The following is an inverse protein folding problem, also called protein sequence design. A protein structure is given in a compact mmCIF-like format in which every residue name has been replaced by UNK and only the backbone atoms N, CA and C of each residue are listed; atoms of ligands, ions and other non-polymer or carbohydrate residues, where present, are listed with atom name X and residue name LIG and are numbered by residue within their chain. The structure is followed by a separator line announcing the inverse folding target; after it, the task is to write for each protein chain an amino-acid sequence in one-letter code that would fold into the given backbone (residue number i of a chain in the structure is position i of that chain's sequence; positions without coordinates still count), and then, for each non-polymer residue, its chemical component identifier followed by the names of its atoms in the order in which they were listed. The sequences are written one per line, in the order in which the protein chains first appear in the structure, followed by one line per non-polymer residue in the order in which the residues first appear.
data_IF_092616586910
#
_entry.id   IF_092616586910
#
_cell.length_a   1.000
_cell.length_b   1.000
_cell.length_c   1.000
_cell.angle_alpha   90.00
_cell.angle_beta   90.00
_cell.angle_gamma   90.00
#
_symmetry.space_group_name_H-M   'P 1'
#
loop_
_entity.id
_entity.type
_entity.pdbx_description
1 polymer ?
#
# COMPACT_ATOMS: atom_id res chain seq x y z
N UNK A 1 68.72 -32.87 -32.56
CA UNK A 1 68.08 -31.71 -32.03
C UNK A 1 66.43 -31.75 -32.35
N UNK A 2 66.17 -32.00 -30.59
CA UNK A 2 65.08 -32.09 -30.37
C UNK A 2 64.07 -30.78 -30.14
N UNK A 3 63.10 -30.38 -31.12
CA UNK A 3 62.11 -29.20 -30.36
C UNK A 3 61.23 -29.61 -30.03
N UNK A 4 61.09 -28.52 -28.20
CA UNK A 4 59.98 -29.29 -27.25
C UNK A 4 59.00 -28.41 -27.65
N UNK A 5 57.77 -28.73 -27.89
CA UNK A 5 56.73 -27.77 -28.00
C UNK A 5 56.18 -27.49 -26.39
N UNK A 6 55.89 -26.07 -26.61
CA UNK A 6 55.63 -25.77 -25.01
C UNK A 6 53.96 -25.34 -25.63
N UNK A 7 53.17 -25.78 -25.17
CA UNK A 7 51.70 -25.61 -25.56
C UNK A 7 51.12 -24.58 -24.11
N UNK A 8 50.22 -23.31 -24.49
CA UNK A 8 50.10 -22.58 -23.40
C UNK A 8 48.87 -22.94 -22.75
N UNK A 9 47.96 -23.62 -22.38
CA UNK A 9 46.58 -23.71 -22.37
C UNK A 9 46.05 -22.29 -21.80
N UNK A 10 45.37 -21.61 -22.30
CA UNK A 10 44.19 -20.33 -21.88
C UNK A 10 43.27 -20.79 -20.63
N UNK A 11 42.86 -20.89 -19.55
CA UNK A 11 42.07 -21.00 -18.99
C UNK A 11 41.49 -20.01 -18.66
N UNK A 12 40.41 -19.96 -19.45
CA UNK A 12 39.12 -18.19 -19.76
C UNK A 12 38.49 -18.62 -18.65
N UNK A 13 38.73 -18.04 -17.37
CA UNK A 13 37.68 -18.02 -16.19
C UNK A 13 36.86 -17.13 -16.59
N UNK A 14 35.49 -18.03 -16.68
CA UNK A 14 34.23 -17.50 -16.51
C UNK A 14 33.71 -16.54 -15.26
N UNK A 15 34.14 -15.78 -14.87
CA UNK A 15 33.19 -15.00 -13.43
C UNK A 15 32.33 -14.84 -13.65
N UNK A 16 31.12 -15.58 -12.81
CA UNK A 16 30.00 -15.72 -12.28
C UNK A 16 29.92 -14.71 -11.80
N UNK A 17 29.29 -13.62 -12.27
CA UNK A 17 28.95 -12.41 -11.29
C UNK A 17 27.51 -12.82 -10.88
N UNK A 18 27.21 -12.33 -9.42
CA UNK A 18 26.19 -12.93 -8.37
C UNK A 18 24.80 -11.99 -8.99
N UNK A 19 24.16 -12.63 -9.65
CA UNK A 19 22.70 -11.78 -10.13
C UNK A 19 21.93 -11.35 -9.20
N UNK A 20 22.23 -10.14 -8.51
CA UNK A 20 21.17 -9.59 -7.55
C UNK A 20 19.87 -9.66 -7.86
N UNK A 21 19.08 -10.72 -6.73
CA UNK A 21 17.37 -10.55 -7.76
C UNK A 21 16.76 -9.62 -7.08
N UNK A 22 16.38 -8.28 -7.54
CA UNK A 22 15.28 -7.22 -7.30
C UNK A 22 14.20 -7.96 -6.45
N UNK A 23 13.91 -7.86 -5.53
CA UNK A 23 12.96 -8.24 -4.91
C UNK A 23 11.51 -7.32 -5.65
N UNK A 24 10.79 -8.46 -6.20
CA UNK A 24 8.74 -6.94 -6.49
C UNK A 24 8.62 -6.70 -5.46
N UNK A 25 7.97 -5.50 -5.91
CA UNK A 25 7.17 -4.64 -4.81
C UNK A 25 6.36 -5.28 -4.17
N UNK A 26 5.65 -5.08 -3.05
CA UNK A 26 4.91 -5.77 -2.18
C UNK A 26 3.95 -4.60 -1.62
N UNK A 27 2.51 -4.51 -1.03
CA UNK A 27 2.03 -3.33 -0.29
C UNK A 27 1.64 -4.35 0.84
N UNK A 28 1.90 -3.97 2.10
CA UNK A 28 1.24 -4.74 3.45
C UNK A 28 -0.13 -4.48 4.00
N UNK A 29 0.44 -2.87 3.39
CA UNK A 29 -0.93 -1.83 4.56
C UNK A 29 -1.36 -0.54 3.69
N UNK A 30 -2.52 -0.23 3.44
CA UNK A 30 -3.12 1.24 2.99
C UNK A 30 -3.41 1.95 3.85
N UNK A 31 -3.20 3.46 4.07
CA UNK A 31 -3.45 4.12 5.59
C UNK A 31 -4.03 5.52 4.25
N UNK A 32 -5.21 5.71 4.37
CA UNK A 32 -6.65 5.11 4.78
C UNK A 32 -7.06 3.73 4.41
N UNK A 33 -7.59 3.11 4.75
CA UNK A 33 -7.95 1.81 4.17
C UNK A 33 -9.31 2.08 3.33
N UNK A 34 -10.00 3.06 4.12
CA UNK A 34 -11.23 3.42 2.96
C UNK A 34 -11.30 5.45 2.37
N UNK A 35 -11.09 5.64 1.10
CA UNK A 35 -11.63 6.80 0.47
C UNK A 35 -13.26 7.37 -0.05
N UNK A 36 -13.30 8.50 0.22
CA UNK A 36 -14.71 8.87 -0.32
C UNK A 36 -14.97 9.10 -1.40
N UNK A 37 -16.14 9.15 -2.04
CA UNK A 37 -16.67 9.72 -3.27
C UNK A 37 -16.20 11.04 -3.47
N UNK A 38 -16.14 11.48 -4.46
CA UNK A 38 -15.88 13.47 -4.54
C UNK A 38 -14.76 13.68 -4.00
N UNK A 39 -14.11 12.95 -3.47
CA UNK A 39 -12.55 13.25 -2.70
C UNK A 39 -11.13 13.16 -3.11
N UNK A 40 -10.42 13.77 -2.91
CA UNK A 40 -8.54 13.97 -3.39
C UNK A 40 -8.46 13.24 -1.73
N UNK A 41 -7.89 12.01 -1.57
CA UNK A 41 -7.27 11.62 -0.52
C UNK A 41 -5.66 11.04 -0.74
N UNK A 42 -4.88 11.36 0.16
CA UNK A 42 -3.65 10.92 -0.18
C UNK A 42 -3.49 10.00 0.58
N UNK A 43 -3.37 8.25 -0.59
CA UNK A 43 -3.17 7.14 0.01
C UNK A 43 -1.65 6.35 0.18
N UNK A 44 -1.65 6.36 1.04
CA UNK A 44 -0.63 5.58 1.19
C UNK A 44 0.01 4.25 1.61
N UNK A 45 0.68 3.70 1.08
CA UNK A 45 1.20 2.31 0.96
C UNK A 45 2.47 2.15 1.66
N UNK A 46 2.78 1.05 2.60
CA UNK A 46 3.54 0.55 3.09
C UNK A 46 3.86 -0.99 2.71
N UNK A 47 5.16 -1.22 2.84
CA UNK A 47 5.42 -2.67 1.88
C UNK A 47 6.88 -2.47 2.08
N UNK A 48 7.43 -3.01 0.72
CA UNK A 48 8.54 -3.73 0.40
C UNK A 48 8.79 -3.55 -1.26
N UNK A 49 10.01 -2.81 -1.25
CA UNK A 49 10.42 -2.89 -3.06
C UNK A 49 9.24 -1.73 -3.54
N UNK A 50 9.17 -0.65 -2.98
CA UNK A 50 7.99 0.57 -3.37
C UNK A 50 8.84 1.50 -3.59
N UNK A 51 10.15 1.79 -3.88
CA UNK A 51 10.66 2.87 -4.84
C UNK A 51 10.71 2.60 -6.25
N UNK A 52 10.80 3.78 -6.89
CA UNK A 52 11.01 4.20 -8.10
C UNK A 52 9.73 3.46 -8.61
N UNK A 53 8.48 4.25 -8.18
CA UNK A 53 7.13 3.75 -8.82
C UNK A 53 6.87 3.95 -11.06
N UNK A 54 6.50 2.97 -11.59
CA UNK A 54 6.36 3.01 -12.89
C UNK A 54 4.41 3.53 -13.24
N UNK A 55 4.37 2.79 -12.32
CA UNK A 55 2.63 2.84 -12.44
C UNK A 55 2.06 2.23 -11.27
N UNK A 56 0.76 3.07 -10.89
CA UNK A 56 -0.38 2.79 -10.21
C UNK A 56 -1.90 2.15 -10.51
N UNK A 57 -2.05 0.92 -10.59
CA UNK A 57 -3.42 0.35 -11.20
C UNK A 57 -4.41 0.38 -9.88
N UNK A 58 -5.33 0.49 -11.07
CA UNK A 58 -6.45 0.22 -9.94
C UNK A 58 -7.51 -0.13 -10.73
N UNK A 59 -9.11 -1.04 -9.79
CA UNK A 59 -10.35 -1.35 -10.82
C UNK A 59 -11.32 -0.26 -10.05
N UNK A 60 -10.80 0.86 -9.73
CA UNK A 60 -11.49 1.99 -9.00
C UNK A 60 -11.79 2.56 -10.50
N UNK A 61 -13.59 2.91 -10.79
CA UNK A 61 -14.17 3.31 -12.15
C UNK A 61 -13.57 5.29 -11.85
N UNK A 62 -13.56 5.55 -12.99
CA UNK A 62 -12.99 7.07 -13.21
C UNK A 62 -11.71 7.40 -12.06
N UNK A 63 -10.99 6.56 -11.22
CA UNK A 63 -10.44 7.46 -10.52
C UNK A 63 -8.93 8.23 -11.02
N UNK A 64 -8.33 9.21 -10.70
CA UNK A 64 -7.74 9.70 -11.55
C UNK A 64 -6.40 10.03 -9.88
N UNK A 65 -5.16 8.87 -10.72
CA UNK A 65 -3.89 8.79 -9.51
C UNK A 65 -3.11 9.47 -10.21
N UNK A 66 -2.38 10.64 -8.79
CA UNK A 66 -1.34 11.04 -9.49
C UNK A 66 0.11 10.57 -7.91
N UNK A 67 1.41 10.72 -8.34
CA UNK A 67 2.46 10.58 -7.07
C UNK A 67 2.55 11.99 -7.12
N UNK A 68 2.75 12.89 -5.74
CA UNK A 68 2.62 13.79 -5.17
C UNK A 68 4.41 14.39 -5.25
N UNK A 69 4.67 15.13 -5.80
CA UNK A 69 6.28 15.74 -6.00
C UNK A 69 6.46 16.49 -4.73
N UNK A 70 5.35 16.67 -4.25
CA UNK A 70 5.63 18.17 -2.95
C UNK A 70 5.74 17.24 -2.01
N UNK A 71 5.68 16.06 -1.73
CA UNK A 71 6.26 14.64 -0.59
C UNK A 71 7.61 14.56 -0.53
N UNK A 72 8.03 15.12 0.04
CA UNK A 72 9.59 15.16 0.31
C UNK A 72 10.04 13.23 0.59
N UNK A 73 11.10 12.77 -0.33
CA UNK A 73 11.04 11.64 -0.69
C UNK A 73 9.64 10.26 -1.23
N UNK A 74 9.09 11.08 -1.42
CA UNK A 74 7.99 10.01 -2.13
C UNK A 74 8.57 9.67 -3.29
N UNK A 75 8.23 8.43 -3.56
CA UNK A 75 9.10 7.35 -4.85
C UNK A 75 10.41 6.75 -4.43
N UNK A 76 10.99 7.71 -3.73
CA UNK A 76 12.35 7.43 -3.50
C UNK A 76 12.39 6.36 -2.38
N UNK A 77 11.89 5.68 -1.57
CA UNK A 77 11.33 5.15 -0.28
C UNK A 77 10.62 4.21 -0.77
N UNK A 78 12.00 2.97 -0.35
CA UNK A 78 11.31 1.57 -0.67
C UNK A 78 10.37 0.80 -0.02
N UNK A 79 10.10 1.16 1.34
CA UNK A 79 8.87 0.54 2.68
C UNK A 79 7.37 1.59 2.56
N UNK A 80 7.72 2.75 1.99
CA UNK A 80 6.75 3.92 1.89
C UNK A 80 6.04 4.80 0.88
N UNK A 81 5.24 4.66 0.09
CA UNK A 81 4.79 6.01 -1.41
C UNK A 81 3.31 6.03 -1.05
N UNK A 82 3.07 7.06 -1.17
CA UNK A 82 2.01 7.82 -0.99
C UNK A 82 1.17 8.23 -2.46
N UNK A 83 0.05 8.07 -2.90
CA UNK A 83 -0.74 8.29 -3.72
C UNK A 83 -1.30 9.06 -3.81
N UNK A 84 -1.78 10.19 -4.09
CA UNK A 84 -2.89 11.20 -4.45
C UNK A 84 -3.94 10.56 -5.20
N UNK A 85 -5.33 9.84 -4.59
CA UNK A 85 -6.12 9.27 -5.32
C UNK A 85 -7.58 10.09 -5.53
N UNK A 86 -7.89 10.83 -6.67
CA UNK A 86 -9.24 12.05 -6.87
C UNK A 86 -10.77 10.84 -7.24
N UNK A 87 -10.77 10.51 -6.69
CA UNK A 87 -12.82 9.59 -6.89
C UNK A 87 -13.53 10.73 -7.70
N UNK A 88 -14.31 10.81 -8.54
CA UNK A 88 -15.56 11.41 -9.00
C UNK A 88 -16.72 11.27 -7.74
N UNK A 89 -17.55 11.64 -7.89
CA UNK A 89 -18.51 11.95 -6.96
C UNK A 89 -20.01 11.13 -7.05
N UNK A 90 -19.59 10.37 -8.25
CA UNK A 90 -20.66 9.14 -8.48
C UNK A 90 -19.66 7.77 -8.46
N UNK A 91 -18.50 8.12 -7.76
CA UNK A 91 -18.03 6.89 -7.64
C UNK A 91 -18.55 5.60 -7.22
N UNK A 92 -18.65 4.40 -7.14
CA UNK A 92 -19.59 3.57 -6.69
C UNK A 92 -18.99 3.20 -5.36
N UNK A 93 -19.70 2.89 -4.46
CA UNK A 93 -19.09 2.40 -2.64
C UNK A 93 -18.88 0.94 -2.82
N UNK A 94 -17.72 0.29 -2.51
CA UNK A 94 -17.52 -0.84 -2.91
C UNK A 94 -16.02 -1.36 -2.59
N UNK A 95 -15.78 -2.60 -2.68
CA UNK A 95 -14.07 -3.06 -2.22
C UNK A 95 -13.16 -2.75 -3.97
N UNK A 96 -12.46 -2.69 -4.04
CA UNK A 96 -11.54 -2.37 -5.44
C UNK A 96 -10.19 -3.18 -5.22
N UNK A 97 -9.18 -3.18 -5.71
CA UNK A 97 -8.03 -3.76 -5.71
C UNK A 97 -7.27 -2.59 -6.32
N UNK A 98 -6.31 -2.59 -5.56
CA UNK A 98 -4.70 -1.42 -5.83
C UNK A 98 -3.36 -2.29 -6.16
N UNK A 99 -2.64 -1.53 -7.45
CA UNK A 99 -1.22 -2.23 -7.18
C UNK A 99 -0.11 -1.35 -7.50
N UNK A 100 1.10 -1.29 -7.47
CA UNK A 100 2.13 -0.65 -8.00
C UNK A 100 2.74 -1.46 -8.89
N UNK A 101 3.42 -1.10 -9.84
CA UNK A 101 4.79 -1.45 -10.59
C UNK A 101 5.70 -0.67 -10.44
N UNK A 102 7.01 -1.28 -10.48
CA UNK A 102 8.05 -0.89 -11.03
C UNK A 102 9.39 -1.59 -11.98
N UNK A 103 10.30 -1.35 -12.32
CA UNK A 103 11.44 -1.65 -13.13
C UNK A 103 11.33 -3.85 -12.83
N UNK A 104 11.32 -3.72 -11.49
CA UNK A 104 11.65 -5.01 -11.02
C UNK A 104 9.80 -6.00 -11.04
N UNK A 105 9.33 -5.45 -11.62
CA UNK A 105 7.56 -6.02 -11.65
C UNK A 105 6.48 -5.68 -10.61
N UNK A 106 5.29 -5.98 -10.48
CA UNK A 106 3.99 -6.05 -9.82
C UNK A 106 3.81 -6.38 -8.63
N UNK A 107 3.45 -5.43 -7.49
CA UNK A 107 2.75 -5.79 -6.82
C UNK A 107 1.46 -6.79 -6.45
N UNK A 108 1.73 -7.58 -5.11
CA UNK A 108 0.42 -8.38 -4.94
C UNK A 108 -0.59 -7.18 -5.14
N UNK A 109 -1.96 -7.81 -4.70
CA UNK A 109 -2.88 -7.11 -4.90
C UNK A 109 -3.21 -6.62 -3.52
N UNK A 110 -3.82 -5.36 -3.41
CA UNK A 110 -4.05 -4.70 -2.17
C UNK A 110 -5.69 -4.43 -2.39
N UNK A 111 -6.62 -4.64 -1.38
CA UNK A 111 -8.34 -4.32 -1.72
C UNK A 111 -8.18 -2.50 -0.49
N UNK A 112 -8.57 -1.71 -1.23
CA UNK A 112 -9.04 -0.72 -0.66
C UNK A 112 -10.84 -0.46 -0.84
N UNK A 113 -11.27 0.24 0.16
CA UNK A 113 -12.57 0.28 0.29
C UNK A 113 -13.26 1.83 -0.36
N UNK A 114 -14.15 2.07 -1.12
CA UNK A 114 -14.69 3.08 -1.43
C UNK A 114 -15.99 3.22 -0.60
N UNK A 115 -16.25 4.48 0.61
CA UNK A 115 -17.49 4.23 1.56
C UNK A 115 -17.54 5.78 1.50
N UNK A 116 -18.97 5.97 1.42
CA UNK A 116 -19.61 7.23 1.59
C UNK A 116 -19.85 7.43 3.34
N UNK A 117 -19.54 7.12 4.07
CA UNK A 117 -19.45 7.30 5.54
C UNK A 117 -18.35 8.13 5.76
N UNK A 118 -18.53 8.86 6.62
CA UNK A 118 -17.44 9.86 7.39
C UNK A 118 -16.29 8.89 8.05
N UNK A 119 -15.29 8.99 7.38
CA UNK A 119 -13.92 7.76 7.91
C UNK A 119 -13.58 8.53 9.34
N UNK A 120 -14.00 7.86 10.67
CA UNK A 120 -13.24 7.92 11.96
C UNK A 120 -11.84 6.84 12.07
N UNK A 121 -10.83 7.49 12.27
CA UNK A 121 -9.15 6.83 12.56
C UNK A 121 -9.58 5.92 14.18
N UNK A 122 -8.89 4.78 13.92
CA UNK A 122 -9.07 3.71 14.83
C UNK A 122 -8.00 5.04 16.32
N UNK A 123 -8.69 5.22 17.50
CA UNK A 123 -7.73 5.29 18.48
C UNK A 123 -7.46 4.15 19.18
N UNK A 124 -6.09 3.74 19.56
CA UNK A 124 -5.79 2.99 20.85
C UNK A 124 -5.21 3.82 22.19
N UNK A 125 -5.33 3.01 23.50
CA UNK A 125 -6.17 1.58 23.46
C UNK A 125 -7.13 1.86 23.58
N UNK A 126 -8.20 0.51 22.72
CA UNK A 126 -9.57 0.63 22.81
C UNK A 126 -9.70 -0.98 23.12
N UNK A 127 -8.76 -1.86 23.41
CA UNK A 127 -9.54 -3.55 24.04
C UNK A 127 -9.78 -3.51 25.28
N UNK A 128 -10.26 -2.39 26.08
CA UNK A 128 -11.35 -2.56 27.19
C UNK A 128 -12.65 -1.62 26.97
N UNK A 129 -13.37 -2.19 27.54
CA UNK A 129 -14.41 -1.33 27.46
C UNK A 129 -14.46 -0.08 28.29
N UNK A 130 -13.43 -0.37 29.12
CA UNK A 130 -13.25 1.60 30.18
C UNK A 130 -12.73 2.71 29.04
N UNK A 131 -12.17 1.92 27.77
CA UNK A 131 -10.99 2.57 27.34
C UNK A 131 -12.06 2.65 25.63
N UNK A 132 -13.22 2.18 25.52
CA UNK A 132 -14.28 2.31 24.66
C UNK A 132 -13.92 3.78 23.81
N UNK A 133 -13.45 3.60 22.68
CA UNK A 133 -13.42 5.01 21.24
C UNK A 133 -14.90 5.41 21.28
N UNK A 134 -14.83 6.88 21.63
CA UNK A 134 -16.14 7.58 21.75
C UNK A 134 -16.34 7.68 20.07
N UNK A 135 -17.20 7.59 18.84
CA UNK A 135 -17.49 7.46 17.76
C UNK A 135 -18.96 8.37 17.82
N UNK A 136 -18.70 9.04 16.73
CA UNK A 136 -20.23 10.05 16.42
C UNK A 136 -20.59 9.01 15.14
N UNK A 137 -22.20 8.57 15.24
CA UNK A 137 -23.05 8.03 14.13
C UNK A 137 -23.89 9.13 13.14
N UNK A 138 -23.46 8.75 11.86
CA UNK A 138 -23.00 7.58 11.11
C UNK A 138 -21.46 7.76 10.94
N UNK A 139 -20.40 6.36 10.89
CA UNK A 139 -19.32 6.52 10.71
C UNK A 139 -18.76 5.18 10.19
N UNK A 140 -17.85 5.13 9.02
CA UNK A 140 -17.02 4.38 9.54
C UNK A 140 -15.54 4.34 10.28
N UNK A 141 -15.19 3.12 10.40
CA UNK A 141 -13.87 2.80 11.38
C UNK A 141 -12.91 2.51 10.55
N UNK A 142 -12.20 3.45 10.35
CA UNK A 142 -10.81 3.15 9.83
C UNK A 142 -9.66 2.15 10.55
N UNK A 143 -9.69 1.31 10.78
CA UNK A 143 -8.20 0.21 11.86
C UNK A 143 -8.24 -0.72 11.52
N UNK A 144 -7.59 -1.80 12.37
CA UNK A 144 -7.36 -3.26 12.08
C UNK A 144 -7.50 -3.79 13.35
N UNK A 145 -8.17 -4.87 13.77
CA UNK A 145 -7.72 -5.85 14.89
C UNK A 145 -6.85 -6.62 15.15
N UNK A 146 -6.07 -6.30 16.35
CA UNK A 146 -4.61 -7.73 16.57
C UNK A 146 -5.53 -9.29 17.07
N UNK A 147 -4.43 -9.99 16.58
CA UNK A 147 -4.87 -10.97 16.79
C UNK A 147 -5.33 -11.52 18.13
N UNK A 148 -6.29 -12.19 18.73
CA UNK A 148 -6.97 -12.14 20.30
C UNK A 148 -7.37 -11.36 20.51
N UNK A 149 -7.59 -9.74 20.39
CA UNK A 149 -8.11 -8.47 20.59
C UNK A 149 -9.39 -8.73 20.50
N UNK A 150 -9.95 -7.22 21.22
CA UNK A 150 -11.21 -6.84 20.80
C UNK A 150 -10.75 -5.17 20.85
N UNK A 151 -11.83 -4.57 19.83
CA UNK A 151 -11.86 -3.57 20.00
C UNK A 151 -13.09 -3.18 20.34
N UNK A 152 -13.53 -2.10 21.65
CA UNK A 152 -14.81 -1.76 21.97
C UNK A 152 -14.89 0.10 21.38
N UNK A 153 -15.91 0.25 20.43
CA UNK A 153 -16.39 1.71 20.19
C UNK A 153 -17.65 1.92 21.48
N UNK A 154 -17.81 3.28 21.69
CA UNK A 154 -19.04 3.79 22.61
C UNK A 154 -19.57 4.93 21.26
N UNK A 155 -20.89 5.15 21.28
CA UNK A 155 -21.60 6.46 20.91
C UNK A 155 -22.95 6.37 21.09
N UNK A 156 -23.88 7.51 21.35
CA UNK A 156 -24.56 8.18 21.76
C UNK A 156 -25.70 7.36 20.74
N UNK A 157 -26.74 7.14 21.10
CA UNK A 157 -28.53 6.81 20.70
C UNK A 157 -29.24 6.94 21.39
N UNK A 158 -30.88 7.59 20.83
CA UNK A 158 -31.85 8.06 21.24
C UNK A 158 -32.54 6.59 21.03
N UNK A 159 -33.88 6.30 22.25
CA UNK A 159 -34.43 5.23 21.89
C UNK A 159 -35.42 5.44 20.82
N UNK A 160 -35.76 4.13 20.02
CA UNK A 160 -35.94 3.61 18.60
C UNK A 160 -35.08 4.30 17.61
N UNK A 161 -33.89 4.64 17.75
CA UNK A 161 -32.62 4.87 16.63
C UNK A 161 -31.76 3.52 16.38
#
# INVERSE_FOLDING_TARGET
MLFRSVALSCVAGLALLPAVASAQPGISSTAPQAVAPGQSTDLKLRGGSLASPTEFWSNIPGAMVTLPTEIAGNGTNAAEITYRVQLPADAPVGVYGVRVANATGVSNLKLLMIDDLPSVAQARPNQALANAQAITLPAAVDGYVDNLSRDYYKFAATAGQ
#
